data_IF_715416146300
#
_entry.id   IF_715416146300
#
_cell.length_a   1.000
_cell.length_b   1.000
_cell.length_c   1.000
_cell.angle_alpha   90.00
_cell.angle_beta   90.00
_cell.angle_gamma   90.00
#
_symmetry.space_group_name_H-M   'P 1'
#
loop_
_entity.id
_entity.type
_entity.pdbx_description
1 polymer ?
#
# COMPACT_ATOMS: atom_id res chain seq x y z
N UNK A 1 -8.28 16.64 -11.22
CA UNK A 1 -6.95 16.05 -10.78
C UNK A 1 -6.61 15.21 -11.38
N UNK A 2 -4.85 15.23 -11.88
CA UNK A 2 -4.41 13.85 -12.65
C UNK A 2 -4.11 12.99 -11.19
N UNK A 3 -5.13 11.50 -11.10
CA UNK A 3 -4.67 10.27 -10.43
C UNK A 3 -3.11 9.80 -10.58
N UNK A 4 -2.20 9.95 -9.19
CA UNK A 4 -1.27 9.45 -9.51
C UNK A 4 -1.14 7.95 -9.96
N UNK A 5 -2.01 7.22 -10.11
CA UNK A 5 -2.20 5.71 -10.20
C UNK A 5 -3.14 5.65 -11.80
N UNK A 6 -2.01 4.80 -12.13
CA UNK A 6 -3.36 5.00 -13.56
C UNK A 6 -4.58 3.67 -13.43
N UNK A 7 -5.18 3.88 -14.21
CA UNK A 7 -6.40 2.67 -14.48
C UNK A 7 -5.90 1.01 -14.06
N UNK A 8 -5.13 0.76 -14.73
CA UNK A 8 -4.15 -0.76 -14.47
C UNK A 8 -3.76 -0.41 -13.42
N UNK A 9 -2.75 0.23 -12.25
CA UNK A 9 -2.49 0.17 -11.39
C UNK A 9 -3.64 0.14 -10.56
N UNK A 10 -4.74 0.63 -10.12
CA UNK A 10 -5.79 0.76 -9.55
C UNK A 10 -6.61 -0.44 -9.73
N UNK A 11 -6.71 -1.45 -11.01
CA UNK A 11 -7.43 -2.76 -11.11
C UNK A 11 -6.18 -3.99 -10.17
N UNK A 12 -5.11 -3.41 -10.53
CA UNK A 12 -3.75 -4.41 -9.96
C UNK A 12 -3.55 -4.15 -8.26
N UNK A 13 -4.03 -2.84 -7.38
CA UNK A 13 -4.53 -2.78 -6.21
C UNK A 13 -6.05 -4.13 -6.08
N UNK A 14 -6.64 -3.66 -6.53
CA UNK A 14 -7.82 -4.21 -6.18
C UNK A 14 -7.75 -5.92 -6.14
N UNK A 15 -7.07 -6.36 -7.28
CA UNK A 15 -6.59 -7.21 -7.68
C UNK A 15 -6.52 -7.89 -5.75
N UNK A 16 -5.26 -7.23 -5.77
CA UNK A 16 -4.47 -7.80 -4.36
C UNK A 16 -5.33 -7.47 -2.99
N UNK A 17 -5.85 -6.08 -3.44
CA UNK A 17 -6.58 -6.05 -2.05
C UNK A 17 -8.44 -6.43 -2.30
N UNK A 18 -8.77 -7.55 -2.00
CA UNK A 18 -10.02 -7.41 -2.96
C UNK A 18 -11.34 -7.02 -1.54
N UNK A 19 -12.06 -6.52 -2.57
CA UNK A 19 -12.98 -5.65 -1.79
C UNK A 19 -13.96 -6.28 -0.79
N UNK A 20 -14.70 -7.42 -1.30
CA UNK A 20 -15.47 -8.37 -0.29
C UNK A 20 -14.53 -8.64 0.83
N UNK A 21 -13.44 -8.84 1.50
CA UNK A 21 -13.07 -8.88 2.90
C UNK A 21 -12.05 -7.78 3.19
N UNK A 22 -12.29 -6.70 2.14
CA UNK A 22 -11.51 -5.08 2.57
C UNK A 22 -12.47 -4.15 1.94
N UNK A 23 -11.99 -3.07 3.13
CA UNK A 23 -12.69 -1.94 2.74
C UNK A 23 -11.36 -0.93 2.83
N UNK A 24 -11.31 -0.50 1.35
CA UNK A 24 -10.03 0.98 1.04
C UNK A 24 -10.30 2.16 1.25
N UNK A 25 -9.94 2.44 2.62
CA UNK A 25 -9.90 3.67 2.74
C UNK A 25 -9.38 5.21 1.75
N UNK A 26 -8.28 4.44 1.33
CA UNK A 26 -6.82 5.53 0.80
C UNK A 26 -5.53 4.61 0.17
N UNK A 27 -5.47 5.32 -0.91
CA UNK A 27 -4.04 4.98 -1.52
C UNK A 27 -3.53 5.53 -1.92
N UNK A 28 -2.33 5.55 -2.18
CA UNK A 28 -1.25 6.59 -2.47
C UNK A 28 0.01 5.60 -2.99
N UNK A 29 1.21 6.25 -4.05
CA UNK A 29 2.35 5.96 -4.37
C UNK A 29 3.13 6.42 -3.16
N UNK A 30 3.97 5.29 -3.00
CA UNK A 30 5.09 5.20 -1.77
C UNK A 30 6.53 4.34 -1.94
N UNK A 31 7.36 5.32 -1.32
CA UNK A 31 8.61 3.99 -1.06
C UNK A 31 8.51 4.08 0.68
N UNK A 32 9.18 2.17 0.69
CA UNK A 32 8.88 1.51 2.13
C UNK A 32 10.80 2.10 2.22
N UNK A 33 11.23 2.85 3.74
CA UNK A 33 12.02 2.84 4.15
C UNK A 33 12.19 2.45 5.36
N UNK A 34 13.18 1.65 6.05
CA UNK A 34 13.42 1.15 7.63
C UNK A 34 14.19 2.16 8.44
N UNK A 35 14.35 2.31 9.56
CA UNK A 35 15.38 2.97 10.66
C UNK A 35 15.62 1.27 11.80
N UNK A 36 16.51 0.55 10.52
CA UNK A 36 16.94 -0.79 11.39
C UNK A 36 17.96 -1.15 10.92
N UNK A 37 18.99 -2.04 11.49
CA UNK A 37 18.90 -2.22 13.07
C UNK A 37 19.45 -0.32 13.53
N UNK A 38 19.71 0.42 13.43
CA UNK A 38 20.41 1.92 13.58
C UNK A 38 18.81 2.70 13.50
N UNK A 39 18.42 3.25 14.55
CA UNK A 39 16.93 4.19 14.93
C UNK A 39 17.36 5.61 14.13
N UNK A 40 18.72 5.98 13.73
CA UNK A 40 18.73 7.26 13.63
C UNK A 40 19.24 7.11 11.47
N UNK A 41 18.98 6.46 11.38
CA UNK A 41 19.05 6.68 9.97
C UNK A 41 17.95 5.81 8.94
N UNK A 42 17.34 6.49 8.43
CA UNK A 42 16.28 5.42 7.54
C UNK A 42 17.19 4.79 6.14
N UNK A 43 16.88 3.67 5.70
CA UNK A 43 17.71 3.00 4.83
C UNK A 43 16.22 2.53 3.90
N UNK A 44 16.39 2.93 2.60
CA UNK A 44 15.34 2.36 1.63
C UNK A 44 15.48 0.81 1.44
N UNK A 45 14.05 0.21 1.47
CA UNK A 45 14.27 -1.15 1.61
C UNK A 45 14.34 -2.17 0.33
N UNK A 46 14.34 -1.41 -1.16
CA UNK A 46 14.31 -1.67 -2.50
C UNK A 46 12.11 -1.71 -2.44
N UNK A 47 11.71 -1.48 -2.19
CA UNK A 47 10.58 -1.41 -1.97
C UNK A 47 9.57 -0.37 -2.33
N UNK A 48 8.98 -0.25 -3.71
CA UNK A 48 7.73 0.82 -3.87
C UNK A 48 6.88 0.29 -4.51
N UNK A 49 5.60 1.44 -4.47
CA UNK A 49 4.21 1.16 -5.26
C UNK A 49 3.18 1.56 -4.29
N UNK A 50 2.00 1.02 -4.38
CA UNK A 50 0.81 1.29 -3.57
C UNK A 50 0.92 1.31 -2.46
N UNK A 51 0.68 2.14 -1.36
CA UNK A 51 0.32 2.12 -0.80
C UNK A 51 -0.67 2.36 -0.26
N UNK A 52 -2.05 0.97 0.46
CA UNK A 52 -3.01 1.15 0.91
C UNK A 52 -3.42 0.81 2.22
N UNK A 53 -4.18 1.97 2.52
CA UNK A 53 -4.97 1.76 3.66
C UNK A 53 -6.17 1.09 4.08
N UNK A 54 -6.50 -0.12 4.48
CA UNK A 54 -7.06 -1.13 4.13
C UNK A 54 -7.91 -1.56 5.84
N UNK A 55 -9.30 -1.65 6.09
CA UNK A 55 -9.69 -1.78 6.90
C UNK A 55 -10.21 -3.48 6.53
N UNK A 56 -9.81 -4.32 7.10
CA UNK A 56 -9.76 -6.10 7.39
C UNK A 56 -11.32 -6.35 7.97
N UNK A 57 -11.97 -6.41 7.06
CA UNK A 57 -13.44 -7.11 7.34
C UNK A 57 -14.17 -8.03 8.25
N UNK A 58 -12.61 -9.02 8.15
CA UNK A 58 -12.53 -10.10 8.47
C UNK A 58 -12.12 -10.41 9.99
N UNK A 59 -10.88 -9.36 10.41
CA UNK A 59 -10.09 -9.43 11.23
C UNK A 59 -10.49 -8.42 12.15
N UNK A 60 -10.99 -7.43 11.48
CA UNK A 60 -11.54 -6.00 12.25
C UNK A 60 -10.32 -5.66 12.28
N UNK A 61 -9.42 -4.81 11.74
CA UNK A 61 -8.25 -4.53 12.25
C UNK A 61 -7.99 -3.50 10.92
N UNK A 62 -7.06 -2.13 10.72
CA UNK A 62 -6.33 -1.59 9.95
C UNK A 62 -4.77 -2.43 9.36
N UNK A 63 -4.67 -2.21 8.46
CA UNK A 63 -3.62 -2.62 7.81
C UNK A 63 -3.35 -1.80 6.97
N UNK A 64 -2.02 -1.56 6.63
CA UNK A 64 -1.54 -0.98 5.51
C UNK A 64 -0.41 -2.26 4.80
N UNK A 65 -0.95 -1.86 3.26
CA UNK A 65 -0.28 -2.84 2.77
C UNK A 65 0.30 -2.25 1.38
N UNK A 66 1.31 -2.49 0.93
CA UNK A 66 2.52 -1.92 0.18
C UNK A 66 2.35 -3.38 -1.23
N UNK A 67 1.79 -2.92 -2.32
CA UNK A 67 1.18 -3.49 -3.38
C UNK A 67 2.10 -2.95 -4.38
N UNK A 68 3.09 -3.58 -5.14
CA UNK A 68 3.60 -3.24 -6.50
C UNK A 68 2.55 -3.14 -7.44
N UNK A 69 3.03 -1.65 -8.56
CA UNK A 69 2.19 -1.89 -9.74
C UNK A 69 2.74 -1.03 -10.46
N UNK A 70 4.46 -1.49 -10.55
CA UNK A 70 5.24 -2.04 -12.04
C UNK A 70 4.57 -2.81 -12.62
#
# INVERSE_FOLDING_TARGET
>A
MPSILSDADKETVKRNVPKPSNKILAVAVARLYVAHPDPQRWTYTGLQGAAVLANDLVGRTFWLKLVDVS
#
